data_IF_062740370017
#
_entry.id   IF_062740370017
#
_cell.length_a   1.000
_cell.length_b   1.000
_cell.length_c   1.000
_cell.angle_alpha   90.00
_cell.angle_beta   90.00
_cell.angle_gamma   90.00
#
_symmetry.space_group_name_H-M   'P 1'
#
loop_
_entity.id
_entity.type
_entity.pdbx_description
1 polymer ?
#
# COMPACT_ATOMS: atom_id res chain seq x y z
N UNK A 1 23.59 -6.19 18.60
CA UNK A 1 22.07 -5.65 18.69
C UNK A 1 22.25 -4.13 18.86
N UNK A 2 23.52 -3.57 19.76
CA UNK A 2 23.96 -2.59 19.74
C UNK A 2 24.46 -1.86 18.74
N UNK A 3 24.92 -2.70 17.58
CA UNK A 3 24.84 -2.21 16.20
C UNK A 3 24.22 -1.80 15.46
N UNK A 4 22.79 -2.22 15.67
CA UNK A 4 21.49 -1.68 14.71
C UNK A 4 20.71 -0.77 15.68
N UNK A 5 21.07 -0.14 16.45
CA UNK A 5 20.68 1.37 17.45
C UNK A 5 22.03 2.50 16.30
N UNK A 6 22.80 2.11 16.62
CA UNK A 6 24.02 2.62 16.20
C UNK A 6 23.99 3.09 14.53
N UNK A 7 23.19 1.75 13.35
CA UNK A 7 23.14 2.25 12.66
C UNK A 7 22.26 2.76 12.21
N UNK A 8 20.65 3.00 13.02
CA UNK A 8 19.46 3.51 12.91
C UNK A 8 20.14 5.47 13.47
N UNK A 9 20.59 5.51 14.56
CA UNK A 9 21.11 6.78 14.25
C UNK A 9 22.32 7.41 13.67
N UNK A 10 23.00 6.69 12.74
CA UNK A 10 24.14 6.82 12.04
C UNK A 10 22.48 7.48 10.40
N UNK A 11 22.42 6.31 9.71
CA UNK A 11 21.23 6.93 9.36
C UNK A 11 20.06 8.39 9.59
N UNK A 12 19.57 8.28 10.26
CA UNK A 12 18.62 9.42 11.32
C UNK A 12 19.91 10.97 10.93
N UNK A 13 21.35 10.71 11.85
CA UNK A 13 22.23 12.05 11.58
C UNK A 13 22.71 12.09 10.19
N UNK A 14 22.36 11.05 8.87
CA UNK A 14 22.85 11.55 7.42
C UNK A 14 21.21 12.23 7.13
N UNK A 15 20.24 11.71 7.73
CA UNK A 15 19.13 12.53 6.72
C UNK A 15 19.15 13.77 7.36
N UNK A 16 19.44 14.34 8.61
CA UNK A 16 19.63 15.68 9.25
C UNK A 16 20.64 16.11 8.50
N UNK A 17 22.00 15.82 8.38
CA UNK A 17 23.09 16.46 7.30
C UNK A 17 22.60 16.34 6.04
N UNK A 18 21.58 15.71 5.24
CA UNK A 18 20.96 15.87 4.12
C UNK A 18 19.72 16.96 4.00
N UNK A 19 19.30 17.70 5.45
CA UNK A 19 18.29 18.69 5.26
C UNK A 19 18.81 19.55 5.57
N UNK A 20 20.01 19.46 6.57
CA UNK A 20 20.80 21.39 6.36
C UNK A 20 20.65 22.24 5.52
N UNK A 21 20.81 22.21 4.07
CA UNK A 21 20.55 23.14 3.17
C UNK A 21 19.38 23.00 2.99
N UNK A 22 18.70 23.56 3.28
CA UNK A 22 17.46 24.10 3.05
C UNK A 22 17.27 24.37 1.41
N UNK A 23 17.97 25.11 0.73
CA UNK A 23 18.09 25.13 -0.16
C UNK A 23 17.55 24.13 -1.62
N UNK A 24 17.13 22.62 -0.76
CA UNK A 24 17.30 21.73 -1.73
C UNK A 24 15.89 21.93 -2.28
N UNK A 25 15.89 21.22 -3.99
CA UNK A 25 14.61 21.31 -4.63
C UNK A 25 13.58 20.31 -4.58
N UNK A 26 12.47 20.93 -4.61
CA UNK A 26 11.38 19.94 -4.11
C UNK A 26 11.34 18.67 -4.67
N UNK A 27 11.91 18.28 -5.00
CA UNK A 27 12.50 16.69 -5.62
C UNK A 27 13.09 15.98 -4.09
N UNK A 28 14.02 16.39 -3.59
CA UNK A 28 14.99 16.30 -2.95
C UNK A 28 14.12 16.69 -1.21
N UNK A 29 13.17 17.67 -1.18
CA UNK A 29 12.27 17.55 -0.20
C UNK A 29 11.08 16.31 0.55
N UNK A 30 10.95 16.11 -1.24
CA UNK A 30 9.84 14.32 -1.17
C UNK A 30 10.80 13.32 -0.79
N UNK A 31 12.37 13.26 -1.58
CA UNK A 31 12.78 11.91 -0.90
C UNK A 31 13.47 11.99 0.13
N UNK A 32 13.35 13.07 1.24
CA UNK A 32 13.91 13.45 2.40
C UNK A 32 12.64 13.20 3.35
N UNK A 33 11.79 13.61 3.09
CA UNK A 33 10.24 13.36 3.71
C UNK A 33 10.52 11.74 3.84
N UNK A 34 10.07 11.06 2.58
CA UNK A 34 9.73 9.49 2.14
C UNK A 34 10.85 8.78 3.04
N UNK A 35 12.08 9.00 3.35
CA UNK A 35 13.12 8.41 3.74
C UNK A 35 12.84 8.71 5.30
N UNK A 36 12.30 9.88 5.69
CA UNK A 36 12.23 9.74 7.33
C UNK A 36 11.22 9.21 8.08
N UNK A 37 9.98 9.05 7.09
CA UNK A 37 9.08 8.09 7.84
C UNK A 37 9.19 6.99 7.47
N UNK A 38 10.13 6.61 6.45
CA UNK A 38 10.27 5.31 6.23
C UNK A 38 11.16 4.38 7.24
N UNK A 39 12.11 5.54 7.94
CA UNK A 39 13.33 4.97 9.02
C UNK A 39 12.80 5.46 10.60
N UNK A 40 11.80 6.28 10.23
CA UNK A 40 10.34 5.71 11.64
C UNK A 40 9.72 4.56 11.90
N UNK A 41 8.81 3.98 10.70
CA UNK A 41 8.33 2.88 10.74
C UNK A 41 9.60 1.39 10.99
N UNK A 42 10.70 1.48 10.37
CA UNK A 42 11.72 0.92 10.65
C UNK A 42 12.22 0.79 12.08
N UNK A 43 12.16 1.75 12.86
CA UNK A 43 12.44 1.93 14.07
C UNK A 43 11.79 1.77 15.34
N UNK A 44 10.23 1.88 14.50
CA UNK A 44 9.15 1.11 15.52
C UNK A 44 8.92 -0.36 15.21
N UNK A 45 8.79 -1.05 14.03
CA UNK A 45 9.47 -2.14 13.92
C UNK A 45 10.02 -2.93 15.16
N UNK A 46 11.93 -2.29 15.59
CA UNK A 46 12.38 -2.81 15.79
C UNK A 46 12.07 -2.86 17.28
N UNK A 47 11.54 -1.49 17.78
CA UNK A 47 11.12 -1.60 18.89
C UNK A 47 9.74 -2.08 19.37
N UNK A 48 9.26 -2.68 18.72
CA UNK A 48 8.11 -3.82 18.69
C UNK A 48 8.94 -4.85 18.88
N UNK A 49 9.64 -5.33 18.29
CA UNK A 49 10.12 -6.73 18.16
C UNK A 49 10.84 -6.72 20.09
N UNK A 50 10.43 -8.43 20.32
CA UNK A 50 10.32 -8.73 21.54
C UNK A 50 11.40 -9.22 22.38
N UNK A 51 12.33 -8.91 21.17
CA UNK A 51 14.42 -9.23 21.49
C UNK A 51 14.56 -7.59 21.76
N UNK A 52 14.24 -6.80 21.44
CA UNK A 52 14.18 -5.66 21.64
C UNK A 52 15.09 -5.10 23.46
N UNK A 53 16.11 -4.99 23.61
CA UNK A 53 16.19 -4.67 25.11
C UNK A 53 15.92 -3.17 25.56
N UNK A 54 15.21 -3.37 27.02
CA UNK A 54 15.12 -2.05 27.54
C UNK A 54 15.82 -1.09 27.84
N UNK A 55 16.91 -1.09 27.76
CA UNK A 55 18.30 -0.32 27.59
C UNK A 55 18.41 0.41 26.48
N UNK A 56 17.68 -0.21 25.23
CA UNK A 56 18.11 0.50 24.30
C UNK A 56 16.97 0.98 23.53
N UNK A 57 15.78 0.60 24.40
CA UNK A 57 14.08 1.40 23.70
C UNK A 57 13.89 3.16 24.02
N UNK A 58 14.80 3.32 24.99
CA UNK A 58 15.01 5.23 25.06
C UNK A 58 15.77 5.45 24.13
N UNK A 59 16.78 5.07 23.83
CA UNK A 59 17.82 5.48 22.80
C UNK A 59 16.57 5.22 21.57
N UNK A 60 16.12 4.74 20.82
CA UNK A 60 15.22 4.43 19.50
C UNK A 60 14.33 4.88 19.31
N UNK A 61 13.42 5.06 20.56
CA UNK A 61 12.71 6.62 21.56
C UNK A 61 12.74 8.25 20.78
N UNK A 62 14.33 8.31 21.17
CA UNK A 62 14.92 9.49 20.94
C UNK A 62 15.19 9.66 19.24
N UNK A 63 15.29 9.07 18.57
CA UNK A 63 15.91 8.58 16.97
C UNK A 63 14.16 8.88 16.95
N UNK A 64 13.53 8.21 17.15
CA UNK A 64 11.58 8.43 16.57
C UNK A 64 11.76 9.98 16.51
N UNK A 65 11.67 10.31 17.41
CA UNK A 65 11.32 11.90 18.09
C UNK A 65 12.15 12.93 17.22
N UNK A 66 13.45 12.36 17.09
CA UNK A 66 14.06 13.50 16.15
C UNK A 66 13.55 13.95 14.75
N UNK A 67 13.25 12.44 14.03
CA UNK A 67 13.14 11.99 13.09
C UNK A 67 11.43 12.82 12.42
N UNK A 68 10.82 12.33 13.77
CA UNK A 68 9.39 13.23 13.12
C UNK A 68 9.58 14.69 13.28
N UNK A 69 10.53 15.28 14.46
CA UNK A 69 11.27 16.70 14.65
C UNK A 69 11.89 17.17 13.20
N UNK A 70 12.20 16.60 12.36
CA UNK A 70 12.76 16.60 11.35
C UNK A 70 11.88 16.42 9.83
N UNK A 71 11.11 15.53 9.92
CA UNK A 71 10.03 15.44 9.07
C UNK A 71 8.98 16.15 9.11
N UNK A 72 8.44 16.88 10.42
CA UNK A 72 7.56 17.99 10.62
C UNK A 72 8.20 19.34 9.85
N UNK A 73 9.78 19.66 10.14
CA UNK A 73 9.90 20.40 9.54
C UNK A 73 10.21 20.99 8.10
N UNK A 74 10.20 19.70 7.36
CA UNK A 74 10.20 19.58 5.54
C UNK A 74 8.77 19.62 5.40
N UNK A 75 8.91 20.91 5.28
CA UNK A 75 7.81 21.61 4.54
C UNK A 75 7.73 21.10 3.14
N UNK A 76 6.56 20.05 2.73
CA UNK A 76 6.65 20.00 1.57
C UNK A 76 5.48 21.04 0.48
N UNK A 77 6.33 21.62 -0.22
CA UNK A 77 5.33 22.68 -0.77
C UNK A 77 4.21 22.35 -1.77
N UNK A 78 3.39 22.42 -1.77
CA UNK A 78 2.46 21.93 -2.97
C UNK A 78 2.74 22.83 -3.98
N UNK A 79 3.47 22.01 -4.94
CA UNK A 79 4.01 22.58 -6.42
C UNK A 79 2.89 23.93 -6.68
N UNK A 80 4.29 25.28 -7.04
CA UNK A 80 3.53 26.49 -7.02
C UNK A 80 2.81 26.02 -8.58
N UNK A 81 1.56 26.38 -8.70
CA UNK A 81 1.64 26.35 -9.93
C UNK A 81 2.01 28.00 -10.50
N UNK A 82 2.16 27.38 -12.00
CA UNK A 82 2.68 29.19 -12.56
C UNK A 82 1.77 29.81 -12.53
N UNK A 83 2.49 31.31 -12.54
CA UNK A 83 1.38 32.40 -12.39
C UNK A 83 0.76 32.57 -13.91
N UNK A 84 1.64 31.47 -15.06
CA UNK A 84 0.97 31.61 -15.98
C UNK A 84 0.02 30.72 -16.54
N UNK A 85 -1.36 31.13 -16.89
CA UNK A 85 -2.45 30.64 -17.40
C UNK A 85 -2.38 29.78 -18.25
N UNK A 86 -1.41 29.50 -19.44
CA UNK A 86 -1.49 28.61 -20.21
C UNK A 86 -0.98 27.42 -19.43
N UNK A 87 0.17 27.29 -18.37
CA UNK A 87 0.33 26.39 -17.84
C UNK A 87 -0.79 25.63 -17.06
N UNK A 88 -1.28 26.87 -16.31
CA UNK A 88 -2.43 26.31 -15.23
C UNK A 88 -3.44 25.76 -16.29
N UNK A 89 -3.87 26.22 -17.13
CA UNK A 89 -5.46 25.30 -18.10
C UNK A 89 -4.77 23.95 -18.94
N UNK A 90 -2.82 23.77 -19.20
CA UNK A 90 -2.97 22.83 -19.45
C UNK A 90 -2.83 21.65 -18.60
N UNK A 91 -2.37 21.95 -17.34
CA UNK A 91 -2.70 21.55 -15.98
C UNK A 91 -3.78 20.92 -15.53
N UNK A 92 -4.74 21.76 -15.68
CA UNK A 92 -6.31 21.47 -15.60
C UNK A 92 -6.65 20.36 -16.58
N UNK A 93 -6.64 20.66 -18.24
CA UNK A 93 -6.31 19.57 -19.16
C UNK A 93 -5.83 17.78 -18.54
N UNK A 94 -4.71 18.26 -18.64
CA UNK A 94 -3.72 16.75 -17.99
C UNK A 94 -4.72 16.51 -16.95
N UNK A 95 -5.44 17.12 -15.77
CA UNK A 95 -6.22 16.68 -14.58
C UNK A 95 -7.61 15.50 -15.12
N UNK A 96 -8.16 16.78 -16.01
CA UNK A 96 -8.90 16.13 -16.81
C UNK A 96 -8.95 14.68 -17.27
N UNK A 97 -7.88 14.64 -18.64
CA UNK A 97 -7.69 13.62 -19.43
C UNK A 97 -7.45 12.10 -18.33
N UNK A 98 -6.61 12.48 -17.33
CA UNK A 98 -6.33 11.75 -16.41
C UNK A 98 -7.45 11.19 -15.81
N UNK A 99 -8.26 12.26 -15.49
CA UNK A 99 -9.48 11.82 -14.43
C UNK A 99 -10.18 10.64 -15.53
N UNK A 100 -10.81 10.96 -16.88
CA UNK A 100 -11.41 10.24 -17.67
C UNK A 100 -10.95 9.24 -18.08
N UNK A 101 -9.50 9.11 -18.53
CA UNK A 101 -8.79 7.93 -18.91
C UNK A 101 -8.87 6.97 -17.63
N UNK A 102 -8.33 7.08 -16.42
CA UNK A 102 -8.66 6.05 -15.01
C UNK A 102 -10.20 5.72 -14.85
N UNK A 103 -11.18 5.96 -15.02
CA UNK A 103 -12.27 5.89 -14.79
C UNK A 103 -12.92 5.37 -15.98
N UNK A 104 -12.26 5.81 -17.26
CA UNK A 104 -12.88 4.92 -18.42
C UNK A 104 -12.07 3.07 -18.23
N UNK A 105 -10.58 3.20 -17.80
CA UNK A 105 -9.69 2.21 -17.71
C UNK A 105 -10.31 1.51 -16.83
N UNK A 106 -10.83 1.99 -15.83
CA UNK A 106 -11.41 1.54 -14.28
C UNK A 106 -12.75 0.48 -14.52
N UNK A 107 -13.49 1.06 -15.49
CA UNK A 107 -14.71 0.31 -16.52
C UNK A 107 -14.76 -0.56 -17.10
N UNK A 108 -14.04 -0.36 -17.76
CA UNK A 108 -13.49 -1.59 -19.06
C UNK A 108 -12.46 -2.44 -18.63
N UNK A 109 -12.09 -2.17 -17.59
CA UNK A 109 -11.20 -3.82 -16.79
C UNK A 109 -12.05 -3.88 -15.90
N UNK A 110 -13.12 -3.43 -15.40
CA UNK A 110 -14.31 -4.46 -14.62
C UNK A 110 -14.90 -4.98 -15.39
N UNK A 111 -15.59 -4.87 -16.67
CA UNK A 111 -16.15 -5.47 -17.75
C UNK A 111 -15.15 -6.57 -18.58
N UNK A 112 -14.21 -6.52 -19.05
CA UNK A 112 -13.80 -7.23 -19.60
C UNK A 112 -12.71 -8.28 -19.14
N UNK A 113 -12.28 -8.04 -17.77
CA UNK A 113 -11.11 -8.53 -17.19
C UNK A 113 -11.56 -9.08 -15.58
N UNK A 114 -12.18 -8.08 -14.78
CA UNK A 114 -12.96 -8.58 -13.73
C UNK A 114 -14.27 -9.10 -13.46
N UNK A 115 -15.32 -9.13 -14.51
CA UNK A 115 -16.27 -9.85 -14.51
C UNK A 115 -15.91 -11.25 -15.28
N UNK A 116 -15.30 -11.87 -16.04
CA UNK A 116 -14.61 -12.77 -16.57
C UNK A 116 -14.07 -13.99 -15.16
N UNK A 117 -12.75 -12.78 -14.45
CA UNK A 117 -12.01 -13.65 -12.83
C UNK A 117 -13.00 -14.14 -12.35
N UNK A 118 -14.59 -13.51 -12.30
CA UNK A 118 -15.11 -14.30 -11.12
C UNK A 118 -16.01 -15.28 -11.46
N UNK A 119 -16.30 -15.15 -12.82
CA UNK A 119 -16.58 -16.42 -13.28
C UNK A 119 -15.28 -17.74 -13.69
N UNK A 120 -14.36 -17.55 -13.71
CA UNK A 120 -13.48 -18.27 -13.52
C UNK A 120 -12.34 -18.37 -12.41
N UNK A 121 -13.40 -17.63 -11.46
CA UNK A 121 -12.97 -18.29 -9.53
C UNK A 121 -12.59 -19.65 -9.18
N UNK A 122 -13.99 -20.90 -9.47
CA UNK A 122 -14.22 -21.93 -9.52
C UNK A 122 -12.80 -22.69 -10.08
N UNK A 123 -12.23 -21.97 -11.42
CA UNK A 123 -11.20 -22.85 -12.34
C UNK A 123 -10.09 -22.80 -11.67
N UNK A 124 -9.66 -21.08 -11.06
CA UNK A 124 -8.60 -21.29 -10.33
C UNK A 124 -8.22 -21.97 -8.70
N UNK A 125 -9.47 -22.11 -8.33
CA UNK A 125 -9.18 -22.69 -7.16
C UNK A 125 -9.24 -24.08 -7.77
N UNK A 126 -9.82 -25.22 -8.57
CA UNK A 126 -9.37 -26.23 -8.88
C UNK A 126 -7.85 -26.39 -9.19
N UNK A 127 -7.14 -25.87 -9.89
CA UNK A 127 -6.13 -25.69 -10.62
C UNK A 127 -5.16 -25.39 -9.30
N UNK A 128 -5.62 -24.69 -8.10
CA UNK A 128 -4.76 -24.75 -7.05
C UNK A 128 -4.57 -26.05 -6.55
N UNK A 129 -6.04 -26.73 -6.01
CA UNK A 129 -6.32 -27.95 -5.51
C UNK A 129 -5.41 -29.06 -5.93
N UNK A 130 -5.35 -29.21 -7.49
CA UNK A 130 -4.46 -30.00 -7.69
C UNK A 130 -3.12 -30.12 -8.05
N UNK A 131 -2.27 -28.76 -7.54
CA UNK A 131 -1.31 -28.20 -7.36
C UNK A 131 -0.86 -28.27 -9.08
N UNK A 132 -1.53 -28.07 -9.76
CA UNK A 132 -1.45 -27.33 -11.07
C UNK A 132 -0.36 -25.98 -11.61
N UNK A 133 -1.02 -25.26 -10.86
CA UNK A 133 -0.40 -23.56 -10.96
C UNK A 133 0.04 -23.29 -9.35
N UNK A 134 1.17 -22.59 -9.42
CA UNK A 134 1.52 -21.87 -7.88
C UNK A 134 0.15 -20.95 -7.16
N UNK A 135 0.78 -20.54 -5.83
CA UNK A 135 -0.13 -19.74 -5.68
C UNK A 135 -0.29 -18.18 -6.02
N UNK A 136 1.17 -18.00 -6.34
CA UNK A 136 1.32 -16.05 -7.21
C UNK A 136 0.94 -16.17 -8.85
N UNK A 137 0.68 -17.46 -9.49
CA UNK A 137 0.14 -17.72 -10.82
C UNK A 137 -1.56 -17.85 -11.49
N UNK A 138 -2.10 -17.66 -10.26
CA UNK A 138 -3.98 -17.90 -10.54
C UNK A 138 -4.09 -16.41 -11.68
N UNK A 139 -4.72 -16.81 -12.24
CA UNK A 139 -5.10 -15.46 -13.27
C UNK A 139 -5.68 -14.40 -12.54
N UNK A 140 -6.86 -14.27 -11.77
CA UNK A 140 -7.08 -13.33 -11.14
C UNK A 140 -5.64 -12.21 -10.25
N UNK A 141 -4.36 -12.86 -10.26
CA UNK A 141 -3.30 -12.62 -9.56
C UNK A 141 -2.69 -11.13 -10.87
N UNK A 142 -2.66 -12.29 -11.50
CA UNK A 142 -2.19 -11.43 -12.97
C UNK A 142 -3.28 -10.29 -13.63
N UNK A 143 -4.47 -10.76 -13.83
CA UNK A 143 -5.27 -9.62 -13.75
C UNK A 143 -5.54 -8.21 -12.92
N UNK A 144 -5.18 -8.74 -11.51
CA UNK A 144 -5.04 -8.11 -10.73
C UNK A 144 -4.33 -6.74 -10.57
N UNK A 145 -2.61 -7.29 -11.06
CA UNK A 145 -1.52 -6.66 -11.00
C UNK A 145 -1.70 -5.71 -12.10
N UNK A 146 -2.19 -6.23 -13.26
CA UNK A 146 -2.62 -5.24 -14.71
C UNK A 146 -2.85 -4.43 -14.66
N UNK A 147 -4.43 -4.36 -13.71
CA UNK A 147 -5.15 -3.20 -13.66
C UNK A 147 -4.52 -1.98 -12.51
N UNK A 148 -3.72 -3.06 -11.23
CA UNK A 148 -3.26 -1.90 -10.33
C UNK A 148 -2.13 -1.21 -11.83
N UNK A 149 -1.10 -1.81 -12.14
CA UNK A 149 0.14 -0.98 -12.74
C UNK A 149 -0.31 -0.07 -13.58
N UNK A 150 -1.45 -0.23 -14.19
CA UNK A 150 -2.44 0.48 -15.61
C UNK A 150 -3.07 1.50 -14.52
N UNK A 151 -3.98 1.82 -13.79
CA UNK A 151 -4.23 2.47 -12.93
C UNK A 151 -3.43 3.31 -12.27
N UNK A 152 -2.06 2.61 -11.68
CA UNK A 152 -0.80 3.68 -11.43
C UNK A 152 -0.56 4.20 -12.48
N UNK A 153 -0.15 3.88 -13.24
CA UNK A 153 0.58 4.71 -14.41
C UNK A 153 -0.06 5.88 -15.11
N UNK A 154 -1.78 5.55 -15.34
CA UNK A 154 -2.72 6.60 -15.76
C UNK A 154 -3.13 7.64 -15.22
N UNK A 155 -2.27 7.37 -13.45
CA UNK A 155 -2.52 8.33 -12.46
C UNK A 155 -1.47 8.95 -12.30
N UNK A 156 0.02 8.70 -13.04
CA UNK A 156 1.16 9.23 -13.19
C UNK A 156 1.96 8.98 -11.92
N UNK A 157 1.28 7.89 -11.31
CA UNK A 157 1.88 7.49 -10.05
C UNK A 157 3.05 6.79 -9.95
N UNK A 158 4.58 6.61 -9.51
CA UNK A 158 5.47 6.41 -9.76
C UNK A 158 5.92 5.36 -8.30
N UNK A 159 6.36 4.23 -8.29
CA UNK A 159 5.97 3.41 -7.28
C UNK A 159 7.50 2.96 -7.71
N UNK A 160 8.20 3.28 -6.07
CA UNK A 160 9.57 2.43 -5.52
C UNK A 160 9.09 1.41 -4.54
N UNK A 161 9.25 0.27 -4.97
CA UNK A 161 9.51 -0.73 -3.99
C UNK A 161 10.76 -1.30 -2.97
N UNK A 162 10.78 -0.83 -1.82
CA UNK A 162 12.15 -1.14 -1.07
C UNK A 162 11.29 -2.96 -0.10
N UNK A 163 12.80 -3.54 -0.09
CA UNK A 163 12.77 -4.28 0.71
C UNK A 163 11.98 -5.38 0.34
N UNK A 164 11.45 -5.31 -0.58
CA UNK A 164 10.46 -6.71 -0.92
C UNK A 164 11.14 -7.20 -1.90
N UNK A 165 11.69 -8.81 -1.52
CA UNK A 165 11.97 -9.81 -2.63
C UNK A 165 11.11 -10.52 -3.31
N UNK A 166 11.36 -11.18 -3.94
CA UNK A 166 9.97 -12.62 -4.38
C UNK A 166 10.15 -13.83 -3.30
N UNK A 167 11.16 -13.87 -2.88
CA UNK A 167 10.97 -15.00 -1.46
C UNK A 167 10.14 -14.58 -0.34
N UNK A 168 10.07 -13.15 -0.41
CA UNK A 168 9.23 -12.46 1.06
C UNK A 168 7.64 -13.43 0.94
N UNK A 169 7.27 -13.61 -0.23
CA UNK A 169 6.02 -14.24 -0.21
C UNK A 169 6.11 -15.65 -0.64
N UNK A 170 7.10 -16.18 -0.87
CA UNK A 170 7.19 -17.65 -0.96
C UNK A 170 6.64 -18.67 -0.02
N UNK A 171 6.63 -18.68 1.17
CA UNK A 171 6.77 -19.99 2.28
C UNK A 171 5.35 -19.53 3.19
N UNK A 172 4.62 -18.58 3.65
CA UNK A 172 3.37 -18.54 3.97
C UNK A 172 2.16 -17.41 4.15
N UNK A 173 1.04 -17.84 4.83
CA UNK A 173 0.11 -17.49 5.00
C UNK A 173 0.83 -15.85 5.59
N UNK A 174 0.49 -14.85 4.51
CA UNK A 174 0.98 -13.25 4.95
C UNK A 174 -0.43 -12.59 5.31
N UNK A 175 -0.62 -12.19 6.57
CA UNK A 175 -0.93 -11.03 7.06
C UNK A 175 -0.26 -9.54 6.63
N UNK A 176 -0.88 -9.10 5.84
CA UNK A 176 -0.17 -7.36 5.39
C UNK A 176 -0.96 -6.53 6.14
N UNK A 177 -0.21 -5.21 6.90
CA UNK A 177 -0.90 -4.45 8.02
C UNK A 177 -0.33 -3.43 7.08
N UNK A 178 -1.04 -2.12 6.82
CA UNK A 178 -1.20 -1.06 6.05
C UNK A 178 -1.34 -0.15 6.42
N UNK A 179 -0.71 1.59 6.81
CA UNK A 179 -1.37 2.72 6.90
C UNK A 179 -2.18 3.11 6.13
N UNK A 180 -3.59 3.80 6.17
CA UNK A 180 -5.11 4.01 4.81
C UNK A 180 -4.58 5.41 4.82
N UNK A 181 -3.90 6.03 3.41
CA UNK A 181 -3.76 7.35 3.36
C UNK A 181 -4.57 7.64 2.48
N UNK A 182 -5.16 6.72 1.74
CA UNK A 182 -5.77 6.64 0.17
C UNK A 182 -6.64 5.99 -0.29
N UNK A 183 -7.57 6.01 -1.05
CA UNK A 183 -8.07 5.04 -2.08
C UNK A 183 -6.73 4.77 -3.02
N UNK A 184 -6.01 4.87 -3.20
CA UNK A 184 -4.83 4.81 -3.97
C UNK A 184 -4.04 3.25 -3.21
N UNK A 185 -4.13 2.93 -1.88
CA UNK A 185 -3.90 2.01 -1.12
C UNK A 185 -4.11 0.75 -1.67
N UNK A 186 -5.33 0.32 -2.66
CA UNK A 186 -5.57 -1.04 -3.12
C UNK A 186 -4.55 -1.18 -3.87
N UNK A 187 -4.63 -0.40 -4.91
CA UNK A 187 -3.53 -0.16 -5.80
C UNK A 187 -2.03 -0.85 -5.98
N UNK A 188 -1.89 -0.06 -4.93
CA UNK A 188 -0.44 -0.04 -4.59
C UNK A 188 -0.11 -1.15 -4.01
N UNK A 189 -0.86 -1.95 -2.89
CA UNK A 189 -0.94 -3.02 -2.51
C UNK A 189 -1.32 -4.34 -3.21
N UNK A 190 -1.83 -4.08 -4.29
CA UNK A 190 -2.48 -5.03 -5.08
C UNK A 190 -0.86 -5.26 -6.47
N UNK A 191 -0.01 -4.43 -6.43
CA UNK A 191 1.25 -4.28 -7.25
C UNK A 191 2.29 -5.11 -6.62
N UNK A 192 2.34 -4.45 -4.99
CA UNK A 192 3.39 -4.83 -4.17
C UNK A 192 3.42 -6.10 -3.58
N UNK A 193 1.98 -6.81 -3.80
CA UNK A 193 1.88 -7.97 -2.90
C UNK A 193 1.46 -9.12 -4.05
N UNK A 194 2.47 -9.85 -4.66
CA UNK A 194 2.11 -11.13 -5.79
C UNK A 194 1.69 -12.15 -5.50
N UNK A 195 0.43 -11.88 -4.16
CA UNK A 195 -0.41 -12.99 -3.49
C UNK A 195 -1.32 -12.95 -3.96
N UNK A 196 -2.69 -13.38 -3.52
CA UNK A 196 -3.97 -13.51 -3.55
C UNK A 196 -4.30 -13.37 -1.73
N UNK A 197 -4.88 -12.05 -1.65
CA UNK A 197 -5.21 -11.65 0.02
C UNK A 197 -6.52 -10.95 -0.38
N UNK A 198 -7.19 -11.34 0.77
CA UNK A 198 -8.55 -11.22 1.16
C UNK A 198 -8.51 -9.26 2.00
N UNK A 199 -8.82 -8.55 0.84
CA UNK A 199 -8.52 -6.72 1.84
C UNK A 199 -10.06 -6.54 2.00
N UNK A 200 -10.15 -6.31 3.79
CA UNK A 200 -10.75 -5.70 4.08
C UNK A 200 -11.58 -4.14 3.26
N UNK A 201 -12.69 -4.07 2.89
CA UNK A 201 -12.76 -2.87 2.10
C UNK A 201 -14.32 -2.22 2.29
N UNK A 202 -14.47 -1.18 2.08
CA UNK A 202 -15.76 -0.44 2.73
C UNK A 202 -17.48 -1.05 1.99
N UNK A 203 -18.21 -1.57 2.59
CA UNK A 203 -19.11 -2.20 2.22
C UNK A 203 -19.90 -1.52 1.23
N UNK A 204 -19.91 -0.01 1.03
CA UNK A 204 -20.52 0.74 0.26
C UNK A 204 -19.97 0.70 -1.55
N UNK A 205 -18.63 0.24 -1.68
CA UNK A 205 -18.40 -0.17 -2.89
C UNK A 205 -18.41 -1.05 -3.09
N UNK A 206 -18.88 -2.43 -2.73
CA UNK A 206 -20.11 -3.53 -3.22
C UNK A 206 -21.27 -2.75 -4.19
N UNK A 207 -22.00 -1.81 -3.53
CA UNK A 207 -23.12 -0.58 -4.07
C UNK A 207 -23.22 -0.76 -5.77
N UNK A 208 -21.45 -0.39 -6.06
CA UNK A 208 -21.53 0.24 -7.31
C UNK A 208 -20.79 -1.04 -8.13
N UNK A 209 -21.34 -1.33 -9.36
CA UNK A 209 -21.43 -2.71 -9.93
C UNK A 209 -20.05 -2.50 -11.02
N UNK A 210 -18.96 -2.03 -11.01
CA UNK A 210 -17.58 -1.48 -11.79
C UNK A 210 -16.56 -1.94 -10.29
N UNK A 211 -16.73 -1.12 -9.14
CA UNK A 211 -15.72 -1.59 -7.84
C UNK A 211 -16.44 -3.39 -7.33
N UNK A 212 -17.52 -3.22 -7.24
CA UNK A 212 -17.92 -4.94 -6.95
C UNK A 212 -17.24 -5.86 -7.43
N UNK A 213 -17.63 -5.83 -8.62
CA UNK A 213 -16.43 -7.14 -9.58
C UNK A 213 -14.94 -6.91 -9.65
N UNK A 214 -14.47 -5.95 -9.39
CA UNK A 214 -13.15 -6.10 -9.31
C UNK A 214 -12.72 -6.34 -7.80
N UNK A 215 -14.16 -5.91 -6.81
CA UNK A 215 -13.64 -6.76 -5.17
C UNK A 215 -13.97 -7.70 -5.36
N UNK A 216 -15.25 -8.37 -5.92
CA UNK A 216 -15.46 -10.06 -5.73
C UNK A 216 -13.99 -10.90 -6.71
N UNK A 217 -13.55 -10.30 -7.82
CA UNK A 217 -12.10 -10.63 -8.73
C UNK A 217 -11.41 -10.97 -7.58
N UNK A 218 -11.08 -9.82 -7.10
CA UNK A 218 -9.52 -10.16 -6.59
C UNK A 218 -9.82 -9.94 -5.22
N UNK A 219 -10.71 -10.56 -4.26
CA UNK A 219 -10.76 -10.55 -2.42
C UNK A 219 -10.61 -9.68 -1.50
N UNK A 220 -11.62 -8.87 -2.07
CA UNK A 220 -12.48 -7.65 -1.91
C UNK A 220 -13.64 -7.92 -0.79
N UNK A 221 -13.52 -8.01 0.69
CA UNK A 221 -14.36 -8.56 1.59
C UNK A 221 -15.33 -6.92 2.19
N UNK A 222 -16.71 -7.25 2.20
CA UNK A 222 -17.19 -5.93 2.65
C UNK A 222 -17.04 -5.83 4.24
N UNK A 223 -16.93 -4.41 4.78
CA UNK A 223 -16.75 -3.96 6.30
C UNK A 223 -18.02 -3.24 6.67
N UNK A 224 -18.67 -3.58 7.34
CA UNK A 224 -19.32 -2.12 8.10
C UNK A 224 -19.18 -1.44 9.57
N UNK A 225 -17.62 -0.61 8.51
CA UNK A 225 -17.67 0.22 10.47
C UNK A 225 -18.76 0.93 11.02
N UNK A 226 -19.83 1.58 10.83
CA UNK A 226 -20.69 1.91 11.23
C UNK A 226 -21.47 1.02 12.76
N UNK A 227 -21.26 -0.53 12.27
CA UNK A 227 -21.81 -1.53 13.55
C UNK A 227 -20.20 -2.26 13.54
N UNK A 228 -19.88 -1.79 14.65
CA UNK A 228 -18.95 -2.21 15.64
C UNK A 228 -19.08 -3.69 15.73
N UNK A 229 -20.28 -4.53 16.41
CA UNK A 229 -20.74 -5.91 16.07
C UNK A 229 -20.23 -6.69 14.63
N UNK A 230 -20.73 -6.44 13.48
CA UNK A 230 -20.29 -6.60 12.32
C UNK A 230 -19.41 -6.69 12.19
N UNK A 231 -18.08 -5.40 12.45
CA UNK A 231 -16.94 -4.71 12.02
C UNK A 231 -15.87 -5.98 12.95
N UNK A 232 -16.62 -6.67 14.03
CA UNK A 232 -15.39 -7.62 14.98
C UNK A 232 -15.55 -9.00 14.00
N UNK A 233 -16.62 -9.02 13.99
CA UNK A 233 -17.24 -10.85 13.18
C UNK A 233 -16.38 -10.62 11.86
N UNK A 234 -15.95 -9.67 10.90
CA UNK A 234 -15.36 -9.43 9.35
C UNK A 234 -13.98 -9.87 10.39
N UNK A 235 -13.83 -9.36 11.09
CA UNK A 235 -11.77 -9.65 12.01
C UNK A 235 -11.51 -10.82 12.24
N UNK A 236 -12.70 -11.34 12.94
CA UNK A 236 -12.84 -13.30 13.43
C UNK A 236 -12.84 -14.02 12.07
N UNK A 237 -13.32 -13.46 11.01
CA UNK A 237 -13.41 -14.29 9.67
C UNK A 237 -12.39 -14.24 8.92
N UNK A 238 -11.60 -13.01 9.02
CA UNK A 238 -10.28 -12.66 8.38
C UNK A 238 -9.18 -13.80 9.27
N UNK A 239 -8.85 -13.81 10.84
CA UNK A 239 -8.44 -14.57 11.39
C UNK A 239 -8.48 -15.94 11.36
N UNK A 240 -10.06 -16.16 10.86
CA UNK A 240 -9.69 -17.88 10.31
C UNK A 240 -9.74 -18.29 8.87
N UNK A 241 -9.70 -16.97 8.26
CA UNK A 241 -9.48 -17.79 6.90
C UNK A 241 -7.79 -17.12 6.58
N UNK A 242 -6.76 -16.40 7.54
CA UNK A 242 -5.42 -17.30 7.98
C UNK A 242 -5.11 -17.46 8.56
N UNK A 243 -5.72 -18.32 9.55
CA UNK A 243 -5.32 -19.72 10.16
C UNK A 243 -5.69 -20.98 9.06
N UNK A 244 -6.41 -20.83 8.16
CA UNK A 244 -7.07 -21.87 7.14
C UNK A 244 -5.35 -21.56 5.95
N UNK A 245 -4.31 -20.73 6.26
CA UNK A 245 -3.64 -20.34 4.80
C UNK A 245 -3.61 -19.43 3.91
N UNK A 246 -4.64 -18.46 4.65
CA UNK A 246 -5.43 -17.66 3.51
C UNK A 246 -4.34 -15.64 3.89
N UNK A 247 -3.87 -15.46 2.74
CA UNK A 247 -3.46 -14.42 3.06
C UNK A 247 -4.34 -13.01 3.40
N UNK A 248 -4.11 -12.34 4.58
CA UNK A 248 -5.03 -10.90 4.45
C UNK A 248 -4.40 -9.71 4.61
N UNK A 249 -5.30 -8.76 3.96
CA UNK A 249 -4.75 -7.45 4.07
C UNK A 249 -5.44 -6.63 4.81
N UNK A 250 -5.07 -5.72 5.57
CA UNK A 250 -5.80 -4.81 6.52
C UNK A 250 -5.12 -3.45 6.85
N UNK A 251 -5.90 -2.54 7.19
CA UNK A 251 -5.67 -1.37 7.63
C UNK A 251 -5.94 -0.94 9.50
N UNK A 252 -4.69 -1.17 10.03
CA UNK A 252 -5.50 -1.64 11.58
C UNK A 252 -5.68 0.00 12.35
N UNK A 253 -5.89 1.00 11.54
CA UNK A 253 -6.17 1.89 11.85
C UNK A 253 -7.90 2.23 11.90
N UNK A 254 -8.54 1.58 10.99
CA UNK A 254 -9.96 2.15 11.11
C UNK A 254 -10.58 0.59 10.21
#
# INVERSE_FOLDING_TARGET
MAAKVDEFREEARRLERESEPMSAKSSQRRTLFARSELLIMKVQDYLGEPTCPESEQEALQEVIRRLETLSSKIKLPRASMGHNLLIVLLCRIDEIIRLVATWSFLILSSIFIALPCVLLLPVDHLLLHYRLVAPSQQINIYSKRFIARSMMALSGVSITLQDLRETTFANECSIVCFSHASTMDAFLISLAIPLRHYTMAKSDLFLIPYFAWCLLAFGGVPIVRSNRGQAIRALEEAALWAKNGQCVAIAPEG
#
